data_IF_035840541701
#
_entry.id   IF_035840541701
#
_cell.length_a   1.000
_cell.length_b   1.000
_cell.length_c   1.000
_cell.angle_alpha   90.00
_cell.angle_beta   90.00
_cell.angle_gamma   90.00
#
_symmetry.space_group_name_H-M   'P 1'
#
loop_
_entity.id
_entity.type
_entity.pdbx_description
1 polymer ?
#
# COMPACT_ATOMS: atom_id res chain seq x y z
N UNK A 1 11.43 -15.08 -4.20
CA UNK A 1 11.31 -15.70 -4.54
C UNK A 1 9.11 -16.59 -4.81
N UNK A 2 8.83 -16.51 -3.26
CA UNK A 2 7.44 -16.75 -2.93
C UNK A 2 6.27 -16.26 -3.49
N UNK A 3 6.58 -14.86 -3.77
CA UNK A 3 5.44 -13.77 -3.92
C UNK A 3 4.80 -14.81 -5.74
N UNK A 4 5.66 -14.99 -6.66
CA UNK A 4 5.11 -15.06 -8.00
C UNK A 4 4.12 -16.54 -7.83
N UNK A 5 4.73 -17.78 -7.38
CA UNK A 5 4.01 -18.62 -7.32
C UNK A 5 2.73 -18.42 -6.31
N UNK A 6 2.87 -18.16 -5.52
CA UNK A 6 1.67 -17.32 -4.12
C UNK A 6 0.10 -16.98 -4.87
N UNK A 7 0.88 -15.75 -6.16
CA UNK A 7 -0.08 -14.75 -6.56
C UNK A 7 -0.61 -15.65 -7.63
N UNK A 8 0.30 -16.21 -8.81
CA UNK A 8 -0.08 -17.04 -9.66
C UNK A 8 -1.81 -18.83 -9.44
N UNK A 9 -0.59 -18.73 -7.91
CA UNK A 9 -2.11 -19.66 -7.27
C UNK A 9 -3.15 -19.41 -7.20
N UNK A 10 -3.11 -17.82 -6.20
CA UNK A 10 -4.48 -16.82 -5.95
C UNK A 10 -5.45 -17.10 -7.22
N UNK A 11 -4.60 -16.02 -8.25
CA UNK A 11 -5.21 -15.60 -9.03
C UNK A 11 -5.92 -17.02 -9.89
N UNK A 12 -5.15 -18.05 -10.10
CA UNK A 12 -5.79 -19.87 -11.00
C UNK A 12 -7.18 -20.13 -10.38
N UNK A 13 -6.73 -19.94 -9.16
CA UNK A 13 -8.26 -20.42 -7.86
C UNK A 13 -9.05 -19.36 -7.95
N UNK A 14 -9.05 -18.71 -7.89
CA UNK A 14 -10.16 -17.35 -7.99
C UNK A 14 -11.06 -17.23 -9.71
N UNK A 15 -10.31 -17.49 -10.80
CA UNK A 15 -10.68 -17.79 -12.02
C UNK A 15 -11.50 -19.07 -12.32
N UNK A 16 -10.59 -20.00 -11.90
CA UNK A 16 -11.11 -21.45 -12.02
C UNK A 16 -12.35 -21.61 -11.12
N UNK A 17 -12.26 -21.24 -9.81
CA UNK A 17 -13.89 -21.34 -8.93
C UNK A 17 -15.03 -20.28 -9.17
N UNK A 18 -14.63 -19.07 -10.40
CA UNK A 18 -15.64 -18.16 -10.56
C UNK A 18 -16.03 -17.44 -9.59
N UNK A 19 -14.87 -17.25 -8.42
CA UNK A 19 -15.00 -16.43 -7.36
C UNK A 19 -13.82 -15.20 -7.40
N UNK A 20 -13.43 -14.58 -8.80
CA UNK A 20 -12.45 -13.38 -8.62
C UNK A 20 -13.00 -12.19 -8.01
N UNK A 21 -14.41 -11.99 -7.89
CA UNK A 21 -14.58 -10.88 -7.34
C UNK A 21 -14.71 -10.82 -5.81
N UNK A 22 -14.58 -11.87 -5.36
CA UNK A 22 -14.66 -12.64 -3.69
C UNK A 22 -13.11 -12.17 -3.32
N UNK A 23 -12.44 -12.91 -4.23
CA UNK A 23 -11.18 -12.62 -4.16
C UNK A 23 -10.13 -11.43 -4.23
N UNK A 24 -10.34 -10.66 -5.07
CA UNK A 24 -9.87 -9.13 -4.93
C UNK A 24 -10.75 -8.44 -3.35
N UNK A 25 -11.74 -8.72 -3.33
CA UNK A 25 -12.26 -8.49 -1.93
C UNK A 25 -11.07 -8.31 -0.43
N UNK A 26 -10.55 -9.74 -0.80
CA UNK A 26 -9.19 -10.31 0.28
C UNK A 26 -8.01 -9.47 -0.16
N UNK A 27 -7.88 -9.02 -1.23
CA UNK A 27 -6.92 -8.48 -1.45
C UNK A 27 -6.74 -6.70 -1.36
N UNK A 28 -8.37 -6.49 -0.71
CA UNK A 28 -7.94 -4.82 -0.48
C UNK A 28 -6.49 -4.04 -0.07
N UNK A 29 -5.86 -4.67 1.49
CA UNK A 29 -4.87 -4.15 1.56
C UNK A 29 -3.96 -3.97 0.62
N UNK A 30 -3.44 -5.20 -0.17
CA UNK A 30 -2.41 -5.28 -1.02
C UNK A 30 -2.68 -4.04 -2.56
N UNK A 31 -4.13 -3.89 -2.92
CA UNK A 31 -4.69 -2.78 -3.28
C UNK A 31 -4.37 -1.67 -3.32
N UNK A 32 -4.44 -1.25 -2.14
CA UNK A 32 -4.82 0.02 -1.41
C UNK A 32 -2.76 0.17 -1.68
N UNK A 33 -1.99 -0.54 -1.15
CA UNK A 33 -0.39 -0.08 -1.14
C UNK A 33 -0.35 0.10 -2.70
N UNK A 34 -0.84 -0.93 -2.91
CA UNK A 34 -0.76 -0.77 -4.68
C UNK A 34 -0.55 0.87 -5.49
N UNK A 35 -2.20 1.22 -5.35
CA UNK A 35 -2.68 2.22 -5.93
C UNK A 35 -1.76 3.57 -5.29
N UNK A 36 -1.18 3.37 -3.93
CA UNK A 36 -0.34 4.48 -3.20
C UNK A 36 1.02 4.15 -4.31
N UNK A 37 1.26 2.80 -4.32
CA UNK A 37 3.00 2.87 -4.88
C UNK A 37 2.89 3.35 -6.53
N UNK A 38 1.82 3.72 -7.71
CA UNK A 38 1.17 4.20 -8.33
C UNK A 38 2.42 4.79 -8.96
N UNK A 39 2.54 6.40 -8.70
CA UNK A 39 3.25 7.53 -9.15
C UNK A 39 4.56 7.38 -9.33
N UNK A 40 5.17 6.11 -8.05
CA UNK A 40 6.19 5.83 -8.07
C UNK A 40 6.91 4.81 -8.89
N UNK A 41 6.06 4.28 -9.34
CA UNK A 41 5.83 2.62 -10.26
C UNK A 41 5.95 3.62 -12.05
N UNK A 42 5.27 4.66 -11.94
CA UNK A 42 4.91 5.41 -12.96
C UNK A 42 6.07 6.36 -13.59
N UNK A 43 6.84 6.46 -12.60
CA UNK A 43 8.00 7.31 -12.79
C UNK A 43 7.57 9.17 -12.48
N UNK A 44 6.45 9.45 -12.08
CA UNK A 44 6.49 10.38 -11.61
C UNK A 44 7.08 11.13 -10.23
N UNK A 45 7.55 10.34 -9.59
CA UNK A 45 8.47 10.53 -8.11
C UNK A 45 9.88 9.28 -8.58
N UNK A 46 10.98 9.66 -8.14
CA UNK A 46 12.09 8.85 -8.21
C UNK A 46 11.68 7.56 -7.46
N UNK A 47 12.01 6.41 -8.06
CA UNK A 47 12.05 5.37 -7.45
C UNK A 47 13.49 4.94 -6.84
N UNK A 48 13.41 4.66 -4.98
CA UNK A 48 14.51 4.00 -4.40
C UNK A 48 14.69 2.59 -4.94
N UNK A 49 15.61 2.15 -5.03
CA UNK A 49 15.86 0.61 -5.68
C UNK A 49 15.66 -0.18 -3.92
N UNK A 50 15.37 0.05 -2.94
CA UNK A 50 14.78 -0.45 -1.89
C UNK A 50 13.74 0.11 -1.59
N UNK A 51 12.37 -0.03 -1.44
CA UNK A 51 11.40 1.14 -0.55
C UNK A 51 11.18 0.42 1.02
N UNK A 52 12.31 -1.09 1.15
CA UNK A 52 12.45 -0.98 2.68
C UNK A 52 12.86 0.24 3.75
N UNK A 53 12.28 0.08 4.82
CA UNK A 53 12.44 0.93 5.99
C UNK A 53 13.49 0.69 6.25
N UNK A 54 14.97 1.49 6.40
CA UNK A 54 16.11 1.30 7.11
C UNK A 54 15.86 1.16 8.40
N UNK A 55 16.65 -0.02 8.90
CA UNK A 55 16.83 -0.22 10.62
C UNK A 55 18.12 1.04 10.98
N UNK A 56 17.70 1.55 12.08
CA UNK A 56 18.94 1.45 12.58
C UNK A 56 19.26 0.69 14.02
N UNK A 57 20.45 0.35 13.91
CA UNK A 57 21.05 -0.74 14.23
C UNK A 57 21.51 0.19 16.04
N UNK A 58 21.57 1.06 16.42
CA UNK A 58 21.29 1.66 17.97
C UNK A 58 20.34 1.77 18.56
N UNK A 59 19.23 1.43 18.10
CA UNK A 59 17.65 2.12 18.62
C UNK A 59 16.62 0.93 18.44
N UNK A 60 17.44 -0.01 17.25
CA UNK A 60 16.64 -1.58 16.93
C UNK A 60 14.91 -0.68 16.01
N UNK A 61 15.03 0.50 15.73
CA UNK A 61 13.78 1.42 15.18
C UNK A 61 14.17 1.16 13.98
N UNK A 62 12.88 1.39 12.95
CA UNK A 62 12.56 1.42 11.55
C UNK A 62 12.83 2.85 11.31
N UNK A 63 13.23 3.13 10.39
CA UNK A 63 13.56 4.86 9.63
C UNK A 63 12.62 4.75 8.57
N UNK A 64 11.58 5.49 8.04
CA UNK A 64 11.27 5.40 6.88
C UNK A 64 12.15 5.72 5.85
N UNK A 65 12.39 5.43 4.55
CA UNK A 65 12.87 4.94 3.41
C UNK A 65 12.65 6.72 2.56
N UNK A 66 13.78 7.11 2.24
CA UNK A 66 13.98 8.98 2.03
C UNK A 66 14.18 8.72 0.33
N UNK A 67 13.59 9.25 -0.26
CA UNK A 67 14.14 9.66 -1.66
C UNK A 67 14.33 10.87 -1.71
N UNK A 68 15.59 10.99 -2.41
CA UNK A 68 16.23 12.34 -3.03
C UNK A 68 15.81 12.92 -4.34
N UNK A 69 15.12 14.26 -4.21
CA UNK A 69 15.39 14.51 -5.35
C UNK A 69 17.06 15.27 -5.60
N UNK A 70 17.19 15.02 -7.47
CA UNK A 70 18.32 15.71 -7.65
C UNK A 70 18.63 17.07 -7.71
N UNK A 71 16.95 17.57 -8.33
CA UNK A 71 16.88 18.75 -8.65
C UNK A 71 15.58 19.30 -7.48
N UNK A 72 15.76 20.35 -7.46
CA UNK A 72 14.96 20.84 -6.41
C UNK A 72 13.68 21.28 -6.65
N UNK A 73 12.88 20.68 -6.06
CA UNK A 73 10.96 20.54 -7.28
C UNK A 73 10.46 22.26 -6.85
N UNK A 74 10.87 22.52 -7.98
CA UNK A 74 9.83 24.17 -8.59
C UNK A 74 8.40 24.53 -7.97
N UNK A 75 8.07 25.60 -7.27
CA UNK A 75 6.88 25.72 -6.58
C UNK A 75 5.77 25.61 -7.70
N UNK A 76 6.18 25.76 -8.62
CA UNK A 76 4.83 25.84 -9.93
C UNK A 76 4.85 24.11 -10.56
N UNK A 77 5.32 23.21 -10.29
CA UNK A 77 5.48 22.08 -11.17
C UNK A 77 3.79 21.66 -10.61
N UNK A 78 3.98 20.48 -10.95
CA UNK A 78 1.90 19.54 -11.11
C UNK A 78 2.26 18.69 -10.07
N UNK A 79 4.21 18.20 -10.38
CA UNK A 79 4.51 17.34 -8.86
C UNK A 79 4.43 17.69 -7.47
N UNK A 80 4.73 18.66 -7.35
CA UNK A 80 4.69 19.29 -6.38
C UNK A 80 3.32 20.05 -5.91
N UNK A 81 1.97 19.75 -6.34
CA UNK A 81 0.86 20.12 -6.18
C UNK A 81 0.25 19.03 -5.75
N UNK A 82 0.93 17.77 -6.21
CA UNK A 82 0.71 16.66 -5.53
C UNK A 82 1.08 15.93 -4.70
N UNK A 83 2.31 16.34 -4.21
CA UNK A 83 3.09 16.39 -2.97
C UNK A 83 2.48 17.02 -1.85
N UNK A 84 1.94 18.13 -1.92
CA UNK A 84 1.33 18.88 -1.54
C UNK A 84 -0.22 17.99 -0.98
N UNK A 85 -1.15 17.61 -1.43
CA UNK A 85 -2.19 17.00 -1.35
C UNK A 85 -1.81 15.88 -0.67
N UNK A 86 -0.66 15.06 -0.64
CA UNK A 86 -0.44 13.59 -0.38
C UNK A 86 0.34 14.32 0.58
N UNK A 87 0.50 15.14 1.28
CA UNK A 87 1.16 15.11 2.47
C UNK A 87 0.32 16.22 3.03
N UNK A 88 -1.05 17.00 2.62
CA UNK A 88 -1.98 17.17 3.54
C UNK A 88 -2.97 15.81 4.08
N UNK A 89 -3.04 15.09 2.88
CA UNK A 89 -3.07 13.70 3.43
C UNK A 89 -2.63 12.98 4.49
N UNK A 90 -1.37 13.50 5.14
CA UNK A 90 -0.55 13.00 6.24
C UNK A 90 0.17 11.61 5.43
N UNK A 91 0.17 11.09 4.07
CA UNK A 91 0.69 9.67 3.98
C UNK A 91 1.93 9.94 3.36
N UNK A 92 2.55 11.42 3.35
CA UNK A 92 4.08 11.46 2.85
C UNK A 92 4.69 12.93 3.70
N UNK A 93 5.93 12.61 4.17
CA UNK A 93 6.25 13.77 4.80
C UNK A 93 7.27 14.51 3.48
N UNK A 94 7.43 15.43 3.61
CA UNK A 94 7.95 15.84 2.78
C UNK A 94 8.74 16.78 3.25
N UNK A 95 9.95 16.84 3.27
CA UNK A 95 11.16 17.87 3.55
C UNK A 95 11.37 18.52 2.52
N UNK A 96 11.71 20.15 2.25
CA UNK A 96 12.06 20.93 1.82
C UNK A 96 13.18 21.20 1.49
N UNK A 97 13.93 20.79 2.21
CA UNK A 97 15.74 20.44 1.84
C UNK A 97 16.13 19.27 1.29
N UNK A 98 15.08 17.98 -0.17
CA UNK A 98 15.59 17.90 -1.01
C UNK A 98 14.59 16.08 -0.50
N UNK A 99 14.23 16.07 0.60
CA UNK A 99 14.08 14.56 1.10
C UNK A 99 12.91 14.36 0.78
N UNK A 100 12.28 13.36 0.21
CA UNK A 100 10.64 13.36 0.43
C UNK A 100 10.90 11.62 1.45
N UNK A 101 9.71 11.27 2.41
CA UNK A 101 9.72 10.48 3.23
C UNK A 101 8.54 9.88 2.94
N UNK A 102 7.80 8.65 2.96
CA UNK A 102 7.12 8.07 3.27
C UNK A 102 6.89 7.80 4.73
N UNK A 103 6.39 8.37 5.60
CA UNK A 103 6.58 8.37 7.42
C UNK A 103 5.29 7.79 7.64
N UNK A 104 5.22 6.54 7.98
CA UNK A 104 4.44 6.09 9.36
C UNK A 104 4.50 6.59 10.57
N UNK A 105 3.62 7.56 11.62
CA UNK A 105 3.14 8.39 12.01
C UNK A 105 4.82 7.99 13.84
N UNK A 106 4.95 6.42 13.44
CA UNK A 106 5.80 6.21 14.71
C UNK A 106 6.75 5.40 14.50
N UNK A 107 7.81 5.06 15.04
CA UNK A 107 9.47 4.22 15.54
C UNK A 107 8.62 2.97 15.57
N UNK A 108 8.47 2.21 14.62
CA UNK A 108 8.25 0.82 15.31
C UNK A 108 9.49 -0.06 14.82
N UNK A 109 9.48 -1.02 15.71
CA UNK A 109 9.95 -1.76 15.64
C UNK A 109 9.62 -3.05 14.55
N UNK A 110 10.28 -3.73 13.74
CA UNK A 110 10.41 -4.40 12.36
C UNK A 110 9.16 -5.65 13.06
N UNK A 111 9.17 -6.02 13.84
CA UNK A 111 8.16 -7.27 14.41
C UNK A 111 6.98 -6.78 14.64
N UNK A 112 7.27 -5.25 15.45
CA UNK A 112 5.40 -4.67 15.27
C UNK A 112 5.30 -3.82 14.33
N UNK A 113 5.55 -3.53 13.55
CA UNK A 113 5.55 -3.23 11.89
C UNK A 113 4.74 -4.13 11.44
N UNK A 114 5.49 -5.62 11.19
CA UNK A 114 4.89 -6.60 10.88
C UNK A 114 3.60 -7.39 11.09
N UNK A 115 3.51 -7.01 12.51
CA UNK A 115 2.15 -7.31 13.33
C UNK A 115 1.39 -6.53 13.31
N UNK A 116 1.52 -5.57 12.97
CA UNK A 116 0.35 -4.44 12.74
C UNK A 116 0.13 -4.39 11.25
N UNK A 117 0.83 -4.58 10.54
CA UNK A 117 0.20 -5.13 8.59
C UNK A 117 -0.34 -6.38 8.81
N UNK A 118 0.48 -7.56 9.13
CA UNK A 118 -0.72 -8.71 9.73
C UNK A 118 -2.00 -8.78 10.44
N UNK A 119 -2.34 -8.08 11.35
CA UNK A 119 -3.42 -7.24 12.02
C UNK A 119 -4.57 -6.89 11.20
N UNK A 120 -3.88 -5.78 10.14
CA UNK A 120 -4.65 -4.93 9.66
C UNK A 120 -5.10 -5.87 8.16
N UNK A 121 -4.41 -7.07 7.83
CA UNK A 121 -5.04 -7.75 6.47
C UNK A 121 -5.57 -8.64 7.09
N UNK A 122 -5.82 -9.29 8.15
CA UNK A 122 -6.48 -9.91 9.20
C UNK A 122 -8.16 -9.33 9.36
N UNK A 123 -7.74 -8.03 9.66
CA UNK A 123 -9.07 -7.30 9.77
C UNK A 123 -10.09 -6.74 8.84
N UNK A 124 -8.82 -6.32 7.85
CA UNK A 124 -9.55 -6.25 6.69
C UNK A 124 -10.11 -7.19 5.82
N UNK A 125 -9.86 -8.61 5.42
CA UNK A 125 -10.68 -9.62 5.22
C UNK A 125 -11.65 -10.14 6.05
N UNK A 126 -11.27 -10.12 7.30
CA UNK A 126 -12.37 -10.81 8.31
C UNK A 126 -13.72 -9.76 7.87
N UNK A 127 -13.44 -8.50 8.37
CA UNK A 127 -14.48 -7.15 8.19
C UNK A 127 -15.03 -7.14 6.96
N UNK A 128 -13.85 -6.55 5.67
CA UNK A 128 -14.40 -6.41 4.41
C UNK A 128 -14.45 -7.69 3.75
N UNK A 129 -14.02 -8.44 3.83
CA UNK A 129 -14.20 -9.76 2.63
C UNK A 129 -15.60 -10.64 3.48
N UNK A 130 -15.66 -11.27 4.46
CA UNK A 130 -16.52 -11.97 4.57
C UNK A 130 -18.01 -10.96 5.37
N UNK A 131 -18.16 -10.02 5.55
CA UNK A 131 -19.42 -8.57 5.53
C UNK A 131 -19.67 -8.42 4.16
N UNK A 132 -18.79 -8.33 3.53
CA UNK A 132 -19.45 -7.97 2.06
C UNK A 132 -19.93 -9.07 1.41
N UNK A 133 -19.34 -10.19 1.72
CA UNK A 133 -19.76 -11.44 1.42
C UNK A 133 -21.15 -12.23 1.49
N UNK A 134 -21.19 -12.22 3.36
CA UNK A 134 -22.17 -12.72 4.15
C UNK A 134 -23.68 -11.75 3.79
N UNK A 135 -23.65 -10.37 4.19
CA UNK A 135 -24.39 -8.92 4.75
C UNK A 135 -24.54 -8.00 2.59
N UNK A 136 -23.48 -7.69 2.28
CA UNK A 136 -23.52 -7.22 1.30
C UNK A 136 -23.51 -7.63 0.17
N UNK A 137 -24.06 -9.18 0.13
CA UNK A 137 -23.80 -10.08 -1.20
C UNK A 137 -24.58 -9.49 -2.31
N UNK A 138 -26.09 -8.85 -1.91
CA UNK A 138 -27.46 -8.44 -3.42
C UNK A 138 -26.73 -7.16 -3.51
N UNK A 139 -25.78 -6.07 -2.76
CA UNK A 139 -25.12 -5.27 -3.46
C UNK A 139 -24.30 -5.12 -4.53
N UNK A 140 -23.24 -6.43 -4.32
CA UNK A 140 -22.16 -6.07 -5.06
C UNK A 140 -22.67 -7.18 -6.02
N UNK A 141 -23.14 -7.90 -5.98
CA UNK A 141 -23.67 -9.34 -6.40
C UNK A 141 -24.87 -9.43 -7.28
N UNK A 142 -25.36 -9.26 -8.25
CA UNK A 142 -26.14 -8.94 -9.07
C UNK A 142 -27.36 -10.03 -8.66
N UNK A 143 -28.43 -10.02 -8.01
CA UNK A 143 -29.43 -10.40 -7.83
C UNK A 143 -30.23 -11.63 -9.08
N UNK A 144 -30.19 -10.97 -10.21
CA UNK A 144 -30.75 -11.06 -11.73
C UNK A 144 -29.86 -12.60 -11.93
N UNK A 145 -28.48 -13.14 -11.50
CA UNK A 145 -27.88 -14.34 -11.74
C UNK A 145 -28.25 -15.46 -11.13
N UNK A 146 -29.36 -15.22 -9.98
CA UNK A 146 -29.95 -16.96 -9.49
C UNK A 146 -30.90 -17.36 -10.25
#
# INVERSE_FOLDING_TARGET
>A
MFCYPAGMILATVGILGHFSKSLLLFFIPQIINFVYSIPQLFGFIPISRHRFPSRDLLSNLLNPSMVIFIKPLSNLTTKTKFLNVVEFLKLVKVDRNKEVSICFPNKLNGEQLTIIILGFQFVSNFFGGFFIRYYLSDLFYDSRLR
#
